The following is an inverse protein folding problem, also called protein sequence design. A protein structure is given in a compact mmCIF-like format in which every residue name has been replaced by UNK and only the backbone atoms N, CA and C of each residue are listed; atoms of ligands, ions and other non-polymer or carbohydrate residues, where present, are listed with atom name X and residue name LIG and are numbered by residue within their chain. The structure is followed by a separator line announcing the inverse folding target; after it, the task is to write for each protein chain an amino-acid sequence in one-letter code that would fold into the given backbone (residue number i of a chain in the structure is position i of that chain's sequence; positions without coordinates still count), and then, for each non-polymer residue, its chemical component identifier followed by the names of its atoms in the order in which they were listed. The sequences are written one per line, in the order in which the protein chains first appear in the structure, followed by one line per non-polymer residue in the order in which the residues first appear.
data_IF_126016904423
#
_entry.id   IF_126016904423
#
_cell.length_a   1.000
_cell.length_b   1.000
_cell.length_c   1.000
_cell.angle_alpha   90.00
_cell.angle_beta   90.00
_cell.angle_gamma   90.00
#
_symmetry.space_group_name_H-M   'P 1'
#
loop_
_entity.id
_entity.type
_entity.pdbx_description
1 polymer ?
#
# COMPACT_ATOMS: atom_id res chain seq x y z
N UNK A 1 -19.46 -8.04 4.62
CA UNK A 1 -19.97 -8.22 5.77
C UNK A 1 -19.36 -7.36 7.01
N UNK A 2 -20.29 -6.71 7.53
CA UNK A 2 -19.94 -5.77 8.78
C UNK A 2 -20.12 -5.79 10.11
N UNK A 3 -19.22 -5.63 11.25
CA UNK A 3 -19.29 -5.58 12.60
C UNK A 3 -20.29 -4.61 13.05
N UNK A 4 -20.99 -4.45 13.36
CA UNK A 4 -21.65 -3.06 13.93
C UNK A 4 -22.04 -2.69 15.16
N UNK A 5 -22.20 -1.54 15.73
CA UNK A 5 -22.11 -1.65 17.31
C UNK A 5 -23.32 -0.44 17.51
N UNK A 6 -24.47 -1.19 18.51
CA UNK A 6 -25.05 -0.15 18.97
C UNK A 6 -24.98 0.74 19.41
N UNK A 7 -25.63 2.20 19.59
CA UNK A 7 -25.01 3.09 20.39
C UNK A 7 -26.84 3.52 21.23
N UNK A 8 -26.72 3.09 22.46
CA UNK A 8 -28.08 3.83 23.37
C UNK A 8 -28.50 4.90 23.54
N UNK A 9 -27.14 6.11 23.16
CA UNK A 9 -27.24 7.34 22.67
C UNK A 9 -27.61 8.21 21.74
N UNK A 10 -28.17 9.19 21.17
CA UNK A 10 -27.87 9.30 20.02
C UNK A 10 -26.75 9.67 19.53
N UNK A 11 -26.36 9.32 18.70
CA UNK A 11 -24.76 9.72 17.09
C UNK A 11 -25.20 10.16 16.31
N UNK A 12 -25.77 11.45 16.15
CA UNK A 12 -26.31 11.91 15.11
C UNK A 12 -27.72 11.36 14.74
N UNK A 13 -27.69 10.71 13.47
CA UNK A 13 -29.47 10.70 12.82
C UNK A 13 -28.92 8.98 12.68
N UNK A 14 -27.92 8.53 13.40
CA UNK A 14 -28.03 6.80 12.68
C UNK A 14 -27.59 6.58 14.90
N UNK A 15 -28.51 5.24 14.72
CA UNK A 15 -28.56 4.38 16.14
C UNK A 15 -27.32 3.01 15.99
N UNK A 16 -26.45 3.04 14.94
CA UNK A 16 -25.43 2.32 14.82
C UNK A 16 -24.34 3.00 14.06
N UNK A 17 -23.36 1.98 14.28
CA UNK A 17 -21.77 2.68 13.95
C UNK A 17 -21.05 0.86 13.67
N UNK A 18 -20.91 1.35 12.18
CA UNK A 18 -19.81 -0.05 11.86
C UNK A 18 -18.35 0.13 11.93
N UNK A 19 -18.08 -0.92 12.71
CA UNK A 19 -17.04 -0.94 13.35
C UNK A 19 -15.79 -1.66 12.37
N UNK A 20 -16.28 -2.62 12.10
CA UNK A 20 -15.64 -3.19 10.98
C UNK A 20 -16.19 -3.64 9.94
N UNK A 21 -15.59 -3.86 8.36
CA UNK A 21 -16.00 -4.45 7.06
C UNK A 21 -15.11 -5.37 6.64
N UNK A 22 -15.79 -6.57 6.67
CA UNK A 22 -14.76 -7.38 5.88
C UNK A 22 -15.18 -7.74 4.23
N UNK A 23 -14.72 -7.84 2.96
CA UNK A 23 -14.23 -8.15 1.52
C UNK A 23 -15.38 -9.60 1.15
N UNK A 24 -16.51 -9.38 0.74
CA UNK A 24 -17.09 -10.47 -0.04
C UNK A 24 -17.03 -10.39 -1.43
N UNK A 25 -16.61 -11.29 -1.85
CA UNK A 25 -16.64 -10.94 -3.12
C UNK A 25 -18.16 -11.84 -4.18
N UNK A 26 -18.56 -12.01 -3.42
CA UNK A 26 -20.00 -12.83 -4.26
C UNK A 26 -21.12 -11.78 -4.10
N UNK A 27 -22.23 -11.83 -4.70
CA UNK A 27 -22.37 -13.25 -6.33
C UNK A 27 -21.09 -12.29 -7.20
N UNK A 28 -20.50 -13.35 -7.71
CA UNK A 28 -20.20 -13.24 -9.13
C UNK A 28 -20.77 -12.80 -10.46
N UNK A 29 -21.54 -11.80 -10.61
CA UNK A 29 -22.31 -12.04 -11.86
C UNK A 29 -21.25 -12.53 -12.91
N UNK A 30 -20.37 -11.92 -13.72
CA UNK A 30 -19.47 -11.82 -14.44
C UNK A 30 -18.30 -11.62 -14.33
N UNK A 31 -17.22 -11.80 -14.86
CA UNK A 31 -15.80 -11.41 -14.51
C UNK A 31 -14.90 -11.45 -16.44
N UNK A 32 -13.82 -10.71 -16.40
CA UNK A 32 -12.76 -10.85 -17.21
C UNK A 32 -11.48 -11.00 -17.01
N UNK A 33 -10.54 -11.27 -17.48
CA UNK A 33 -9.05 -11.09 -17.30
C UNK A 33 -8.62 -10.02 -17.61
N UNK A 34 -7.55 -9.27 -17.35
CA UNK A 34 -6.75 -7.82 -17.80
C UNK A 34 -5.57 -7.69 -17.39
N UNK A 35 -4.49 -7.85 -17.86
CA UNK A 35 -3.18 -6.89 -17.31
C UNK A 35 -3.35 -5.55 -16.91
N UNK A 36 -4.08 -5.27 -16.04
CA UNK A 36 -4.76 -3.92 -15.49
C UNK A 36 -3.30 -3.13 -15.28
N UNK A 37 -2.29 -3.96 -14.58
CA UNK A 37 -0.87 -3.35 -14.43
C UNK A 37 -0.11 -2.64 -15.27
N UNK A 38 0.22 -3.77 -16.65
CA UNK A 38 0.67 -3.88 -17.61
C UNK A 38 2.10 -4.18 -16.83
N UNK A 39 1.94 -5.07 -16.21
CA UNK A 39 3.15 -6.36 -15.67
C UNK A 39 3.59 -7.50 -16.39
N UNK A 40 2.68 -7.83 -17.11
CA UNK A 40 2.71 -9.36 -18.02
C UNK A 40 1.45 -10.18 -17.07
N UNK A 41 0.89 -9.96 -15.86
CA UNK A 41 0.66 -10.55 -15.04
C UNK A 41 -0.80 -10.56 -15.35
N UNK A 42 -1.90 -11.27 -16.45
CA UNK A 42 -3.33 -10.94 -16.46
C UNK A 42 -4.09 -10.63 -14.75
N UNK A 43 -5.02 -10.49 -14.36
CA UNK A 43 -5.54 -10.39 -12.89
C UNK A 43 -6.82 -10.12 -13.46
N UNK A 44 -7.51 -11.08 -12.58
CA UNK A 44 -9.25 -11.16 -12.59
C UNK A 44 -9.95 -9.76 -11.81
N UNK A 45 -10.94 -9.32 -13.58
CA UNK A 45 -11.81 -7.90 -12.94
C UNK A 45 -12.73 -8.64 -12.85
N UNK A 46 -13.86 -8.75 -11.82
CA UNK A 46 -14.99 -9.32 -11.71
C UNK A 46 -15.84 -8.25 -11.04
N UNK A 47 -17.42 -8.35 -11.68
CA UNK A 47 -18.37 -8.09 -11.16
C UNK A 47 -19.04 -9.00 -9.69
N UNK A 48 -18.62 -8.19 -8.84
CA UNK A 48 -19.29 -8.87 -7.41
C UNK A 48 -20.05 -7.78 -6.81
N UNK A 49 -21.36 -8.88 -6.19
CA UNK A 49 -22.21 -7.83 -5.38
C UNK A 49 -23.57 -7.88 -6.14
N UNK A 50 -24.73 -7.24 -5.43
CA UNK A 50 -25.88 -7.09 -6.42
C UNK A 50 -26.42 -5.50 -5.48
N UNK A 51 -27.35 -4.89 -6.66
CA UNK A 51 -27.83 -3.62 -6.11
C UNK A 51 -26.97 -2.67 -5.80
N UNK A 52 -27.18 -2.29 -4.13
CA UNK A 52 -26.81 -1.13 -3.02
C UNK A 52 -24.95 -1.80 -2.66
N UNK A 53 -25.00 -2.98 -2.99
CA UNK A 53 -23.38 -3.93 -3.09
C UNK A 53 -22.77 -4.20 -4.23
N UNK A 54 -23.22 -3.78 -5.16
CA UNK A 54 -22.30 -3.62 -6.42
C UNK A 54 -21.44 -2.82 -6.21
N UNK A 55 -19.79 -3.67 -6.60
CA UNK A 55 -18.65 -2.98 -6.73
C UNK A 55 -18.02 -4.33 -8.07
N UNK A 56 -16.81 -3.08 -9.01
CA UNK A 56 -15.83 -3.96 -9.53
C UNK A 56 -14.54 -4.46 -8.64
N UNK A 57 -14.12 -5.75 -8.68
CA UNK A 57 -13.38 -6.68 -7.48
C UNK A 57 -11.85 -7.02 -8.57
N UNK A 58 -10.93 -6.46 -8.14
CA UNK A 58 -9.51 -6.85 -8.75
C UNK A 58 -8.88 -8.16 -8.25
N UNK A 59 -9.31 -9.01 -8.53
CA UNK A 59 -8.07 -10.15 -7.80
C UNK A 59 -6.78 -10.61 -8.43
N UNK A 60 -5.48 -10.55 -7.70
CA UNK A 60 -4.41 -10.49 -8.21
C UNK A 60 -3.94 -11.36 -7.55
N UNK A 61 -3.25 -12.68 -8.08
CA UNK A 61 -1.97 -13.01 -7.61
C UNK A 61 -1.22 -13.02 -6.87
N UNK A 62 -0.68 -12.26 -5.17
CA UNK A 62 0.41 -11.70 -5.06
C UNK A 62 0.02 -10.71 -4.26
N UNK A 63 0.96 -9.96 -3.60
CA UNK A 63 1.37 -8.68 -2.86
C UNK A 63 1.46 -7.66 -3.65
N UNK A 64 0.89 -6.21 -3.68
CA UNK A 64 1.04 -5.36 -4.10
C UNK A 64 1.81 -4.08 -3.26
N UNK A 65 3.16 -3.60 -3.59
CA UNK A 65 3.36 -2.99 -3.17
C UNK A 65 3.40 -1.30 -3.95
N UNK A 66 2.64 -0.59 -3.13
CA UNK A 66 2.58 1.38 -3.42
C UNK A 66 4.29 1.37 -3.77
N UNK A 67 4.58 1.94 -4.95
CA UNK A 67 5.77 2.90 -4.65
C UNK A 67 5.65 4.18 -4.05
N UNK A 68 6.30 4.44 -2.80
CA UNK A 68 6.12 5.24 -2.13
C UNK A 68 7.33 6.36 -3.13
N UNK A 69 8.23 5.68 -3.41
CA UNK A 69 9.28 6.80 -4.52
C UNK A 69 10.35 5.91 -5.10
N UNK A 70 11.42 6.76 -5.95
CA UNK A 70 12.23 6.09 -6.65
C UNK A 70 13.09 6.94 -6.10
N UNK A 71 14.82 6.51 -6.59
CA UNK A 71 15.83 7.34 -6.69
C UNK A 71 16.86 6.53 -7.72
N UNK A 72 16.73 7.25 -8.82
CA UNK A 72 17.63 7.04 -10.16
C UNK A 72 19.29 7.24 -9.68
N UNK A 73 19.87 6.34 -10.47
CA UNK A 73 21.53 6.48 -10.56
C UNK A 73 22.17 5.26 -9.49
N UNK A 74 21.52 5.22 -8.24
CA UNK A 74 21.73 4.00 -7.69
C UNK A 74 21.88 2.46 -8.68
N UNK A 75 22.89 1.72 -8.53
CA UNK A 75 23.30 0.25 -9.08
C UNK A 75 23.93 -0.59 -8.26
N UNK A 76 23.89 -1.29 -8.50
CA UNK A 76 24.64 -2.41 -7.67
C UNK A 76 24.62 -2.57 -5.90
N UNK A 77 23.16 -2.00 -5.40
CA UNK A 77 22.74 -2.22 -4.05
C UNK A 77 22.87 -3.71 -3.90
N UNK A 78 23.59 -3.73 -2.76
CA UNK A 78 23.53 -5.59 -2.07
C UNK A 78 22.77 -5.54 -0.66
N UNK A 79 22.61 -4.14 -0.35
CA UNK A 79 22.18 -4.18 1.56
C UNK A 79 21.60 -2.97 1.56
N UNK A 80 20.29 -3.18 2.20
CA UNK A 80 19.18 -1.94 2.11
C UNK A 80 19.07 -1.80 3.90
N UNK A 81 19.39 -0.59 4.49
CA UNK A 81 18.97 -1.11 6.52
C UNK A 81 18.19 0.44 6.40
N UNK A 82 16.68 -0.02 7.13
CA UNK A 82 16.32 1.30 7.27
C UNK A 82 16.86 1.80 9.30
N UNK A 83 17.54 3.51 9.32
CA UNK A 83 18.35 3.57 10.41
C UNK A 83 17.51 4.39 11.47
N UNK A 84 16.75 3.79 12.60
CA UNK A 84 15.85 4.78 13.00
C UNK A 84 16.66 6.33 13.38
N UNK A 85 16.70 7.53 13.34
CA UNK A 85 17.10 9.00 14.05
C UNK A 85 15.83 9.97 14.69
N UNK A 86 16.52 10.55 15.41
CA UNK A 86 15.70 12.10 15.82
C UNK A 86 15.56 12.76 14.93
N UNK A 87 14.97 13.22 14.41
CA UNK A 87 14.05 14.25 13.22
C UNK A 87 13.72 13.96 11.59
N UNK A 88 13.87 12.33 11.43
CA UNK A 88 14.07 11.73 10.17
C UNK A 88 14.62 10.60 10.14
N UNK A 89 14.30 9.45 9.51
CA UNK A 89 14.94 7.95 9.21
C UNK A 89 15.47 8.61 8.72
N UNK A 90 17.20 7.38 8.29
CA UNK A 90 17.73 7.11 7.31
C UNK A 90 18.14 5.67 6.66
N UNK A 91 18.79 5.56 5.87
CA UNK A 91 18.56 4.52 4.58
C UNK A 91 20.46 4.20 4.45
N UNK A 92 21.06 3.23 5.42
CA UNK A 92 21.75 2.72 4.51
C UNK A 92 22.23 1.81 3.49
N UNK A 93 23.40 2.18 2.38
CA UNK A 93 22.81 1.15 1.12
C UNK A 93 24.23 0.60 1.18
N UNK A 94 24.32 -0.59 0.96
CA UNK A 94 25.81 -1.38 1.40
C UNK A 94 25.90 -1.82 -0.51
N UNK A 95 27.68 -1.53 -0.74
CA UNK A 95 27.74 -1.43 -2.12
C UNK A 95 29.22 -2.19 -2.14
N UNK A 96 29.38 -2.90 -2.75
CA UNK A 96 30.51 -3.80 -3.43
C UNK A 96 32.26 -2.91 -2.67
N UNK A 97 31.93 -2.27 -2.91
CA UNK A 97 33.09 -1.24 -2.29
C UNK A 97 33.20 -0.31 -1.14
N UNK A 98 32.05 0.41 -0.64
CA UNK A 98 31.30 1.32 0.11
C UNK A 98 30.12 1.27 0.40
N UNK A 99 29.98 1.98 1.25
CA UNK A 99 28.70 2.18 2.11
C UNK A 99 28.18 3.56 2.23
N UNK A 100 26.80 3.88 1.76
CA UNK A 100 26.23 5.35 1.70
C UNK A 100 24.96 5.21 2.34
N UNK A 101 24.59 6.41 3.27
CA UNK A 101 23.65 6.73 4.18
C UNK A 101 22.75 7.87 3.12
N UNK A 102 21.79 7.76 3.22
CA UNK A 102 21.07 8.85 3.16
C UNK A 102 19.78 9.11 3.81
N UNK A 103 20.06 10.05 4.23
CA UNK A 103 18.86 10.51 5.49
C UNK A 103 17.75 11.29 4.70
N UNK A 104 16.37 10.92 5.06
CA UNK A 104 15.05 11.50 5.27
C UNK A 104 14.85 13.05 5.16
N UNK A 105 14.62 13.56 4.66
CA UNK A 105 14.46 15.32 4.48
C UNK A 105 13.12 15.80 5.25
N UNK A 106 12.92 16.56 6.37
CA UNK A 106 11.78 16.35 7.29
C UNK A 106 10.40 17.14 6.47
N UNK A 107 10.56 16.66 5.36
CA UNK A 107 9.08 16.67 4.32
C UNK A 107 8.83 15.24 3.84
N UNK A 108 9.61 14.37 4.18
CA UNK A 108 9.26 13.00 4.03
C UNK A 108 9.05 12.54 2.41
N UNK A 109 9.61 13.27 1.72
CA UNK A 109 9.34 13.01 -0.04
C UNK A 109 10.88 12.83 -0.38
N UNK A 110 11.86 13.67 0.42
CA UNK A 110 13.04 12.93 -0.60
C UNK A 110 14.27 12.96 0.21
N UNK A 111 15.58 11.72 -0.25
CA UNK A 111 16.37 11.54 0.27
C UNK A 111 17.79 12.40 0.14
N UNK A 112 18.62 12.53 0.83
CA UNK A 112 20.23 13.19 0.36
C UNK A 112 21.13 12.72 1.25
N UNK A 113 22.06 12.38 0.28
CA UNK A 113 23.27 11.88 0.92
C UNK A 113 24.09 11.78 1.98
N UNK A 114 24.27 11.70 3.26
CA UNK A 114 24.62 12.39 4.37
C UNK A 114 26.02 12.52 4.04
N UNK A 115 26.46 13.80 4.18
CA UNK A 115 27.85 13.76 4.01
C UNK A 115 28.58 12.99 4.95
N UNK A 116 29.72 12.75 4.43
CA UNK A 116 30.72 11.87 5.08
C UNK A 116 31.71 12.55 5.88
N UNK A 117 31.79 11.96 7.36
CA UNK A 117 32.66 12.79 7.85
C UNK A 117 34.13 13.64 7.90
#
# INVERSE_FOLDING_TARGET
SQFIRLSAGAMGDSAFLVEDTWMNLGPIVDFCTADVDGRGQSQVVACSGNKHTGSLRLLRIGVGVKEAGALDGLSGVLGLWSLPGVGGGALALGFAGCTRVLALQPGGAELEEWPAP
#
